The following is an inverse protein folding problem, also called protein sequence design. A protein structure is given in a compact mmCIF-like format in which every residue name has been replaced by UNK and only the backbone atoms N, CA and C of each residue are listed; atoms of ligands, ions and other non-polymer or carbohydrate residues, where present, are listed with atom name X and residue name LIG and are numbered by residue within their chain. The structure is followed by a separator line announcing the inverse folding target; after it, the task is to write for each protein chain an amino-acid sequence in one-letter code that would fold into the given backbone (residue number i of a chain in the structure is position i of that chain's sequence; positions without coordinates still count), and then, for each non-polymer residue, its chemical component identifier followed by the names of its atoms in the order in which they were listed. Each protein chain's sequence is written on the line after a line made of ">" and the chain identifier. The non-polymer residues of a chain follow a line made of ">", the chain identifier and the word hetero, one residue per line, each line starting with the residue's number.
data_IF_564896305583
#
_entry.id   IF_564896305583
#
_cell.length_a   1.000
_cell.length_b   1.000
_cell.length_c   1.000
_cell.angle_alpha   90.00
_cell.angle_beta   90.00
_cell.angle_gamma   90.00
#
_symmetry.space_group_name_H-M   'P 1'
#
loop_
_entity.id
_entity.type
_entity.pdbx_description
1 polymer ?
#
# COMPACT_ATOMS: atom_id res chain seq x y z
N UNK A 1 5.99 4.23 31.83
CA UNK A 1 6.30 4.18 30.69
C UNK A 1 5.59 3.45 29.53
N UNK A 2 5.22 2.53 29.54
CA UNK A 2 4.36 1.57 28.66
C UNK A 2 3.12 2.06 28.47
N UNK A 3 2.25 2.57 29.27
CA UNK A 3 0.71 3.38 28.87
C UNK A 3 1.14 4.27 28.31
N UNK A 4 1.82 5.36 28.72
CA UNK A 4 2.39 6.46 27.76
C UNK A 4 2.71 6.30 26.62
N UNK A 5 3.36 5.32 26.00
CA UNK A 5 3.53 4.78 25.18
C UNK A 5 2.48 5.21 23.78
N UNK A 6 1.96 3.93 24.84
CA UNK A 6 0.61 3.55 24.14
C UNK A 6 0.33 4.41 23.70
N UNK A 7 -0.65 5.14 24.59
CA UNK A 7 -1.28 6.78 24.25
C UNK A 7 -1.35 7.59 23.71
N UNK A 8 0.67 8.03 23.16
CA UNK A 8 1.15 8.33 22.02
C UNK A 8 0.84 8.35 20.68
N UNK A 9 0.96 7.20 20.52
CA UNK A 9 0.54 5.93 19.66
C UNK A 9 -0.31 6.20 19.14
N UNK A 10 -1.27 5.74 19.80
CA UNK A 10 -3.14 6.51 19.46
C UNK A 10 -3.23 7.69 18.86
N UNK A 11 -2.70 8.05 19.35
CA UNK A 11 -2.71 9.71 19.39
C UNK A 11 -1.99 10.05 17.83
N UNK A 12 -0.93 9.58 17.46
CA UNK A 12 -0.65 9.54 16.17
C UNK A 12 -0.83 9.12 15.11
N UNK A 13 -1.69 7.91 15.41
CA UNK A 13 -2.77 7.30 14.48
C UNK A 13 -4.17 7.78 14.44
N UNK A 14 -4.33 9.07 15.30
CA UNK A 14 -5.75 9.70 15.19
C UNK A 14 -6.81 8.99 15.91
N UNK A 15 -6.28 7.90 16.53
CA UNK A 15 -7.37 7.20 17.71
C UNK A 15 -7.48 7.85 19.13
N UNK A 16 -8.63 7.68 20.07
CA UNK A 16 -8.59 8.20 21.30
C UNK A 16 -8.25 6.80 21.88
N UNK A 17 -7.47 8.22 23.02
CA UNK A 17 -6.56 7.59 24.24
C UNK A 17 -6.85 7.73 25.76
N UNK A 18 -8.46 7.31 25.61
CA UNK A 18 -9.25 7.17 27.09
C UNK A 18 -8.69 5.77 27.27
N UNK A 19 -9.36 5.41 28.21
CA UNK A 19 -8.76 4.47 29.33
C UNK A 19 -10.01 3.21 28.64
N UNK A 20 -11.07 3.88 28.27
CA UNK A 20 -12.14 2.92 27.89
C UNK A 20 -12.11 2.46 26.92
N UNK A 21 -11.45 3.55 25.80
CA UNK A 21 -11.50 3.04 24.32
C UNK A 21 -10.08 1.74 24.30
N UNK A 22 -9.22 2.20 25.11
CA UNK A 22 -7.87 1.31 25.20
C UNK A 22 -7.75 -0.27 25.81
N UNK A 23 -9.04 -0.35 26.14
CA UNK A 23 -10.02 -2.04 26.76
C UNK A 23 -10.47 -2.88 25.45
N UNK A 24 -10.93 -1.55 24.43
CA UNK A 24 -12.02 -2.28 23.40
C UNK A 24 -11.18 -3.81 22.88
N UNK A 25 -12.25 -4.60 22.10
CA UNK A 25 -11.81 -5.62 21.61
C UNK A 25 -11.63 -5.61 20.29
N UNK A 26 -10.71 -6.32 19.42
CA UNK A 26 -11.04 -5.86 17.85
C UNK A 26 -12.23 -5.71 17.10
N UNK A 27 -12.98 -6.53 17.41
CA UNK A 27 -14.22 -6.73 17.20
C UNK A 27 -15.18 -5.51 17.65
N UNK A 28 -14.89 -4.96 18.15
CA UNK A 28 -15.69 -3.53 18.36
C UNK A 28 -15.00 -2.31 18.07
N UNK A 29 -13.98 -2.54 17.07
CA UNK A 29 -13.91 -1.64 16.32
C UNK A 29 -13.54 -1.90 15.22
N UNK A 30 -13.99 -0.30 14.40
CA UNK A 30 -14.30 -0.63 12.89
C UNK A 30 -12.97 -1.14 11.76
N UNK A 31 -12.67 -1.64 10.89
CA UNK A 31 -11.98 -1.82 9.58
C UNK A 31 -10.59 -0.86 9.94
N UNK A 32 -11.08 0.43 9.57
CA UNK A 32 -10.20 1.43 9.74
C UNK A 32 -9.50 1.94 10.82
N UNK A 33 -10.24 1.78 12.26
CA UNK A 33 -9.83 2.14 13.44
C UNK A 33 -8.94 0.56 13.47
N UNK A 34 -9.13 -0.54 13.43
CA UNK A 34 -8.04 -1.47 13.57
C UNK A 34 -6.97 -1.70 12.57
N UNK A 35 -6.68 -1.00 11.18
CA UNK A 35 -5.73 -1.29 10.56
C UNK A 35 -4.75 0.30 11.20
N UNK A 36 -5.47 1.07 11.59
CA UNK A 36 -4.63 2.43 12.50
C UNK A 36 -4.06 1.72 13.60
N UNK A 37 -4.68 0.83 14.44
CA UNK A 37 -4.06 0.17 15.86
C UNK A 37 -2.92 -0.81 15.21
N UNK A 38 -3.08 -1.10 14.17
CA UNK A 38 -2.25 -1.66 13.27
C UNK A 38 -0.74 -1.14 13.34
N UNK A 39 -1.47 0.03 12.68
CA UNK A 39 0.12 0.96 12.70
C UNK A 39 0.82 1.53 13.64
N UNK A 40 -0.28 1.62 14.44
CA UNK A 40 0.52 2.21 15.75
C UNK A 40 1.25 1.21 16.05
N UNK A 41 1.01 -0.27 16.59
CA UNK A 41 1.55 -1.22 16.64
C UNK A 41 3.05 -1.27 16.06
N UNK A 42 2.59 -1.46 14.59
CA UNK A 42 4.14 -1.12 14.36
C UNK A 42 4.63 0.04 14.53
N UNK A 43 4.73 1.08 14.53
CA UNK A 43 5.62 2.54 14.69
C UNK A 43 5.86 2.60 16.12
N UNK A 44 5.16 1.56 17.04
CA UNK A 44 6.03 1.84 18.35
C UNK A 44 7.25 1.37 18.91
N UNK A 45 7.69 0.41 18.38
CA UNK A 45 9.11 0.06 18.31
C UNK A 45 10.11 0.87 17.72
N UNK A 46 9.80 2.24 17.33
CA UNK A 46 10.56 3.39 16.18
C UNK A 46 11.65 2.48 15.63
N UNK A 47 10.97 1.47 14.57
CA UNK A 47 11.71 1.17 13.27
C UNK A 47 12.20 1.74 12.40
N UNK A 48 13.54 1.70 11.90
CA UNK A 48 14.18 2.08 10.28
C UNK A 48 13.41 1.61 9.53
N UNK A 49 12.39 0.51 9.37
CA UNK A 49 11.91 0.65 8.05
C UNK A 49 10.72 -0.08 8.18
N UNK A 50 9.31 -0.12 7.49
CA UNK A 50 8.24 -0.94 7.93
C UNK A 50 8.13 -1.31 6.58
N UNK A 51 6.82 -2.82 6.27
CA UNK A 51 6.61 -3.81 5.33
C UNK A 51 5.21 -3.10 5.62
N UNK A 52 4.15 -2.67 4.22
CA UNK A 52 2.89 -2.90 4.58
C UNK A 52 2.13 -3.23 3.42
N UNK A 53 2.01 -4.52 3.83
CA UNK A 53 1.46 -5.65 2.63
C UNK A 53 -0.44 -5.22 3.02
N UNK A 54 -0.50 -4.66 1.32
CA UNK A 54 -2.42 -4.48 1.18
C UNK A 54 -3.07 -3.73 2.70
N UNK A 55 -2.20 -2.37 3.04
CA UNK A 55 -2.63 -2.01 4.35
C UNK A 55 -4.48 -1.22 4.25
N UNK A 56 -4.73 -0.94 3.21
CA UNK A 56 -5.95 -0.77 2.83
C UNK A 56 -7.00 -1.04 2.04
N UNK A 57 -6.82 -2.67 2.14
CA UNK A 57 -8.05 -3.63 1.46
C UNK A 57 -9.04 -3.63 2.27
N UNK A 58 -9.67 -3.90 1.04
CA UNK A 58 -11.19 -3.91 2.47
C UNK A 58 -11.95 -2.81 2.75
N UNK A 59 -11.45 -1.94 2.66
CA UNK A 59 -11.72 0.09 3.33
C UNK A 59 -12.83 0.55 2.26
N UNK A 60 -13.42 1.16 2.62
CA UNK A 60 -13.83 2.30 1.82
C UNK A 60 -13.04 3.32 1.18
N UNK A 61 -13.66 4.00 0.38
CA UNK A 61 -12.24 5.09 -0.05
C UNK A 61 -11.90 6.59 0.48
N UNK A 62 -12.86 6.60 1.71
CA UNK A 62 -12.47 7.85 2.50
C UNK A 62 -11.80 7.14 3.63
N UNK A 63 -12.14 6.50 4.07
CA UNK A 63 -11.16 5.45 5.34
C UNK A 63 -9.87 4.95 4.65
N UNK A 64 -9.63 4.56 3.19
CA UNK A 64 -8.25 4.47 2.51
C UNK A 64 -7.42 5.68 2.73
N UNK A 65 -8.23 6.87 2.34
CA UNK A 65 -7.45 7.90 2.58
C UNK A 65 -7.59 8.29 3.36
N UNK A 66 -7.49 8.46 4.59
CA UNK A 66 -7.32 8.40 5.99
C UNK A 66 -6.03 7.79 6.15
N UNK A 67 -5.91 6.73 6.24
CA UNK A 67 -5.19 5.26 6.70
C UNK A 67 -4.15 5.85 5.54
N UNK A 68 -4.19 6.16 4.25
CA UNK A 68 -2.74 6.50 3.84
C UNK A 68 -2.06 7.78 4.31
N UNK A 69 -2.88 9.31 4.55
CA UNK A 69 -2.47 10.09 4.88
C UNK A 69 -1.93 9.83 6.39
N UNK A 70 -2.19 9.00 7.07
CA UNK A 70 -1.59 8.65 8.44
C UNK A 70 -0.40 8.08 8.23
N UNK A 71 -0.59 7.00 7.33
CA UNK A 71 1.19 6.25 6.85
C UNK A 71 1.95 7.06 6.41
N UNK A 72 1.95 8.19 5.53
CA UNK A 72 2.61 9.38 4.93
C UNK A 72 3.26 9.90 6.20
N UNK A 73 2.08 10.54 7.08
CA UNK A 73 2.68 11.12 8.13
C UNK A 73 3.75 10.82 9.25
N UNK A 74 3.43 9.53 9.32
CA UNK A 74 4.14 8.45 10.50
C UNK A 74 5.49 7.79 9.74
N UNK A 75 5.59 7.75 8.71
CA UNK A 75 6.86 7.62 7.72
C UNK A 75 7.67 8.70 7.76
N UNK A 76 7.22 9.78 7.51
CA UNK A 76 8.03 11.55 7.25
C UNK A 76 8.58 11.80 8.76
N UNK A 77 7.68 11.49 9.82
CA UNK A 77 7.60 12.13 11.19
C UNK A 77 8.77 11.44 12.02
N UNK A 78 8.80 9.95 11.70
CA UNK A 78 9.54 9.06 12.48
C UNK A 78 11.03 8.73 11.50
N UNK A 79 11.34 9.55 9.94
CA UNK A 79 12.70 9.04 9.01
C UNK A 79 12.65 7.54 8.59
N UNK A 80 10.97 6.74 8.94
CA UNK A 80 10.83 5.10 8.87
C UNK A 80 11.02 5.12 7.05
N UNK A 81 11.82 4.53 6.81
CA UNK A 81 11.49 3.70 5.18
C UNK A 81 10.33 2.74 5.24
N UNK A 82 9.95 2.79 3.99
CA UNK A 82 8.03 1.92 3.60
C UNK A 82 8.74 1.46 2.95
N UNK A 83 8.25 -0.10 2.97
CA UNK A 83 8.21 -1.00 1.58
C UNK A 83 6.08 -1.19 1.51
N UNK A 84 5.67 -0.46 0.40
CA UNK A 84 4.36 -0.50 0.49
C UNK A 84 3.73 -1.99 -0.84
N UNK A 85 3.29 -2.51 -0.66
CA UNK A 85 3.08 -3.90 -1.28
C UNK A 85 1.31 -3.48 -1.63
N UNK A 86 1.09 -3.10 -2.70
CA UNK A 86 -0.29 -3.20 -3.22
C UNK A 86 -0.67 -3.56 -4.85
N UNK A 87 -1.77 -3.65 -5.38
CA UNK A 87 -2.16 -3.41 -6.53
C UNK A 87 -2.83 -2.21 -7.10
N UNK A 88 -3.32 -1.23 -6.22
CA UNK A 88 -3.65 -0.31 -6.54
C UNK A 88 -2.82 0.87 -6.85
N UNK A 89 -2.85 0.98 -8.40
CA UNK A 89 -1.76 2.21 -9.08
C UNK A 89 -1.91 3.33 -8.55
N UNK A 90 -3.12 4.36 -8.21
CA UNK A 90 -3.49 5.43 -7.48
C UNK A 90 -2.79 5.33 -5.88
N UNK A 91 -2.88 4.81 -5.33
CA UNK A 91 -1.85 4.96 -4.10
C UNK A 91 -0.20 4.62 -4.52
N UNK A 92 0.11 4.32 -5.14
CA UNK A 92 1.45 3.93 -5.58
C UNK A 92 1.87 5.46 -5.89
N UNK A 93 1.44 5.74 -7.24
CA UNK A 93 1.47 6.95 -7.55
C UNK A 93 1.73 8.14 -6.90
N UNK A 94 0.71 8.18 -5.60
CA UNK A 94 0.66 9.42 -4.60
C UNK A 94 1.37 8.87 -3.40
N UNK A 95 1.91 7.47 -3.29
CA UNK A 95 2.68 7.43 -2.08
C UNK A 95 4.43 7.31 -2.14
N UNK A 96 4.63 6.62 -3.67
CA UNK A 96 5.84 6.09 -3.49
C UNK A 96 7.05 6.81 -4.14
N UNK A 97 8.55 6.80 -3.79
CA UNK A 97 8.86 7.43 -4.57
C UNK A 97 9.80 6.74 -5.73
N UNK A 98 10.19 5.37 -5.09
CA UNK A 98 10.10 4.53 -6.17
C UNK A 98 8.95 3.12 -6.54
N UNK A 99 9.33 2.28 -7.53
CA UNK A 99 8.29 1.22 -7.80
C UNK A 99 9.27 0.20 -8.63
N UNK A 100 8.81 -1.06 -7.55
CA UNK A 100 9.06 -2.22 -7.87
C UNK A 100 8.01 -3.18 -8.83
N UNK A 101 7.91 -3.15 -10.19
CA UNK A 101 6.59 -3.94 -10.52
C UNK A 101 6.97 -5.47 -10.59
N UNK A 102 5.93 -6.30 -10.27
CA UNK A 102 6.20 -7.63 -10.08
C UNK A 102 5.47 -8.67 -10.93
N UNK A 103 5.71 -9.43 -11.92
CA UNK A 103 4.94 -10.28 -12.14
C UNK A 103 5.69 -11.90 -12.21
N UNK A 104 4.37 -12.82 -11.87
CA UNK A 104 5.23 -14.21 -11.47
C UNK A 104 6.11 -14.49 -10.59
N UNK A 105 6.03 -13.70 -9.44
CA UNK A 105 7.38 -13.65 -8.27
C UNK A 105 8.36 -12.93 -8.97
N UNK A 106 8.41 -12.15 -10.29
CA UNK A 106 10.01 -11.72 -10.25
C UNK A 106 9.82 -10.36 -10.33
N UNK A 107 10.97 -9.42 -10.05
CA UNK A 107 10.78 -7.79 -10.37
C UNK A 107 11.09 -8.23 -12.18
N UNK A 108 9.86 -7.38 -12.87
CA UNK A 108 10.47 -6.96 -14.49
C UNK A 108 10.49 -6.21 -14.61
N UNK A 109 10.20 -4.57 -13.68
CA UNK A 109 10.92 -3.49 -14.24
C UNK A 109 11.00 -2.56 -12.85
N UNK A 110 11.82 -1.68 -12.52
CA UNK A 110 11.68 -1.15 -11.56
C UNK A 110 12.56 0.50 -11.78
N UNK A 111 11.75 1.61 -10.91
CA UNK A 111 12.28 2.96 -11.20
C UNK A 111 11.79 3.99 -10.73
N UNK A 112 12.63 5.11 -10.40
CA UNK A 112 11.45 5.85 -10.06
C UNK A 112 9.55 6.24 -10.60
N UNK A 113 8.89 6.43 -9.62
CA UNK A 113 7.55 6.60 -10.07
C UNK A 113 6.89 7.52 -11.03
N UNK A 114 8.03 8.48 -11.36
CA UNK A 114 7.44 9.55 -12.60
C UNK A 114 7.53 8.82 -13.38
N UNK A 115 9.33 8.39 -13.94
CA UNK A 115 9.56 7.33 -15.11
C UNK A 115 8.86 6.25 -15.49
N UNK A 116 8.67 5.50 -14.36
CA UNK A 116 7.95 4.13 -14.71
C UNK A 116 6.04 4.60 -15.43
N UNK A 117 5.33 5.71 -14.88
CA UNK A 117 4.33 6.01 -14.92
C UNK A 117 3.93 6.73 -16.54
N UNK A 118 4.94 7.10 -17.19
CA UNK A 118 5.50 7.95 -18.15
C UNK A 118 5.82 7.39 -19.01
N UNK A 119 6.97 6.60 -18.97
CA UNK A 119 7.73 5.51 -20.39
C UNK A 119 7.74 3.94 -19.76
N UNK A 120 6.61 3.10 -19.61
CA UNK A 120 6.88 1.99 -18.80
C UNK A 120 7.92 1.07 -19.72
N UNK A 121 8.69 0.85 -19.77
CA UNK A 121 9.73 -0.20 -20.87
C UNK A 121 9.11 -1.80 -20.81
N UNK A 122 8.44 -2.16 -19.62
CA UNK A 122 8.28 -3.48 -19.98
C UNK A 122 6.82 -3.89 -19.73
N UNK A 123 6.03 -4.44 -21.21
CA UNK A 123 4.72 -4.92 -21.30
C UNK A 123 4.03 -4.92 -20.34
N UNK A 124 4.05 -5.84 -19.16
CA UNK A 124 3.63 -5.59 -18.03
C UNK A 124 2.79 -4.20 -17.24
N UNK A 125 4.35 -3.65 -17.15
CA UNK A 125 3.94 -1.86 -16.38
C UNK A 125 2.63 -1.72 -17.58
N UNK A 126 3.46 -1.74 -18.64
CA UNK A 126 2.55 -0.80 -20.00
C UNK A 126 1.21 -0.86 -19.97
N UNK A 127 0.62 -2.02 -19.61
CA UNK A 127 -0.73 -2.84 -19.58
C UNK A 127 -1.45 -2.47 -18.16
N UNK A 128 -0.68 -2.68 -17.49
CA UNK A 128 -1.16 -2.07 -15.82
C UNK A 128 -1.52 -0.76 -15.60
N UNK A 129 -0.30 0.66 -16.52
CA UNK A 129 -0.42 1.90 -16.33
C UNK A 129 -1.99 2.15 -17.58
N UNK A 130 -1.93 1.66 -18.30
CA UNK A 130 -2.66 1.74 -19.56
C UNK A 130 -4.44 1.23 -18.72
N UNK A 131 -4.67 0.43 -17.97
CA UNK A 131 -5.56 -0.16 -17.63
C UNK A 131 -5.96 0.56 -15.51
N UNK A 132 -5.00 1.44 -15.50
CA UNK A 132 -5.34 2.37 -14.31
C UNK A 132 -6.72 3.33 -14.86
N UNK A 133 -7.88 3.32 -14.22
CA UNK A 133 -9.03 4.35 -14.32
C UNK A 133 -8.83 5.42 -14.61
N UNK A 134 -8.36 6.11 -15.36
CA UNK A 134 -8.49 7.46 -15.64
C UNK A 134 -10.20 8.43 -15.81
N UNK A 135 -10.54 9.08 -14.86
CA UNK A 135 -11.74 9.37 -14.68
C UNK A 135 -11.81 11.16 -16.20
N UNK A 136 -10.98 11.30 -16.77
CA UNK A 136 -10.99 12.21 -17.51
C UNK A 136 -11.16 11.81 -18.80
N UNK A 137 -10.38 10.39 -18.81
CA UNK A 137 -10.22 9.85 -20.31
C UNK A 137 -12.11 8.70 -20.72
N UNK A 138 -12.34 8.88 -21.37
CA UNK A 138 -13.48 7.99 -21.65
C UNK A 138 -12.79 6.74 -22.65
N UNK A 139 -11.73 6.24 -22.45
CA UNK A 139 -10.98 5.09 -23.05
C UNK A 139 -11.54 3.96 -22.17
N UNK A 140 -12.25 3.17 -23.32
CA UNK A 140 -12.77 1.63 -22.46
C UNK A 140 -11.49 0.34 -22.25
N UNK A 141 -11.50 0.31 -20.92
CA UNK A 141 -10.75 -0.92 -20.62
C UNK A 141 -10.88 -1.85 -21.24
N UNK A 142 -9.46 -2.09 -22.18
CA UNK A 142 -9.02 -3.37 -23.03
C UNK A 142 -8.25 -4.70 -21.88
N UNK A 143 -9.25 -5.54 -21.93
CA UNK A 143 -8.80 -6.35 -20.84
C UNK A 143 -7.19 -7.11 -21.75
N UNK A 144 -6.41 -7.59 -20.97
CA UNK A 144 -4.97 -8.67 -21.49
C UNK A 144 -5.85 -10.00 -22.56
N UNK A 145 -5.59 -9.91 -23.15
CA UNK A 145 -5.64 -11.63 -24.29
C UNK A 145 -4.80 -12.80 -23.11
N UNK A 146 -4.89 -13.74 -22.65
CA UNK A 146 -4.04 -15.25 -22.49
C UNK A 146 -4.50 -15.02 -20.70
N UNK A 147 -3.90 -15.60 -20.33
CA UNK A 147 -4.42 -15.98 -18.86
C UNK A 147 -2.35 -16.03 -18.12
N UNK A 148 -2.72 -15.82 -16.96
CA UNK A 148 -1.75 -15.59 -16.14
C UNK A 148 -1.07 -17.34 -15.54
N UNK A 149 0.50 -16.94 -15.63
CA UNK A 149 1.13 -18.22 -15.74
C UNK A 149 0.76 -18.89 -14.41
N UNK A 150 0.28 -20.68 -13.93
CA UNK A 150 0.29 -20.83 -12.85
C UNK A 150 1.41 -20.86 -12.04
N UNK A 151 1.43 -20.85 -10.60
CA UNK A 151 2.98 -21.04 -10.00
C UNK A 151 3.47 -22.56 -10.06
N UNK A 152 4.78 -22.10 -10.23
CA UNK A 152 5.27 -23.80 -10.49
C UNK A 152 6.08 -23.89 -12.25
N UNK A 153 4.51 -23.04 -13.28
CA UNK A 153 4.92 -23.77 -14.59
C UNK A 153 5.20 -22.17 -15.34
N UNK A 154 6.92 -21.97 -15.00
CA UNK A 154 7.28 -20.91 -15.17
C UNK A 154 8.16 -21.14 -16.29
N UNK A 155 7.90 -20.01 -17.77
CA UNK A 155 8.48 -20.52 -18.83
C UNK A 155 10.19 -20.23 -18.33
N UNK A 156 11.13 -20.59 -19.50
CA UNK A 156 12.43 -20.71 -19.37
C UNK A 156 12.45 -18.93 -20.04
N UNK A 157 12.68 -17.95 -19.32
CA UNK A 157 13.03 -16.29 -20.04
C UNK A 157 11.58 -15.71 -19.33
N UNK A 158 10.88 -14.93 -20.14
CA UNK A 158 10.11 -13.49 -19.65
C UNK A 158 8.63 -14.24 -19.78
N UNK A 159 8.25 -14.73 -18.78
CA UNK A 159 6.83 -15.23 -17.78
C UNK A 159 5.89 -15.07 -18.74
N UNK A 160 5.65 -13.45 -19.15
CA UNK A 160 5.10 -12.51 -19.70
C UNK A 160 4.82 -12.89 -21.01
N UNK A 161 5.81 -13.63 -22.07
CA UNK A 161 5.64 -13.64 -23.47
C UNK A 161 5.12 -14.58 -23.85
#
# INVERSE_FOLDING_TARGET
>A
ARKARIKEMMAEVLLPTDDEYLERYPHQLSGGQQQRVGLAMAFACRPSVIVLDEPTTGLDVSTQEHVLKTIRQLTRDHGVAALYITHDLAVIADLADDVAVMYSGRVVEQGEVSEIFKNPAHTETRHLVAAAPDIASKKSIVGLAGRAQSPGKRPVGCAFA
#
